data_IF_119229078389
#
_entry.id   IF_119229078389
#
_cell.length_a   1.000
_cell.length_b   1.000
_cell.length_c   1.000
_cell.angle_alpha   90.00
_cell.angle_beta   90.00
_cell.angle_gamma   90.00
#
_symmetry.space_group_name_H-M   'P 1'
#
loop_
_entity.id
_entity.type
_entity.pdbx_description
1 polymer ?
#
# COMPACT_ATOMS: atom_id res chain seq x y z
N UNK A 1 -20.71 6.71 34.09
CA UNK A 1 -20.67 7.69 33.07
C UNK A 1 -21.13 7.22 31.67
N UNK A 2 -22.36 7.44 31.16
CA UNK A 2 -22.49 6.62 30.31
C UNK A 2 -23.28 7.69 28.66
N UNK A 3 -22.28 8.10 28.27
CA UNK A 3 -22.41 9.31 27.12
C UNK A 3 -20.84 9.71 26.44
N UNK A 4 -20.14 9.10 26.15
CA UNK A 4 -18.89 9.21 25.97
C UNK A 4 -18.55 8.26 24.58
N UNK A 5 -19.16 7.80 24.28
CA UNK A 5 -19.06 6.76 22.66
C UNK A 5 -19.24 7.51 21.90
N UNK A 6 -18.09 7.48 20.79
CA UNK A 6 -18.30 8.42 20.01
C UNK A 6 -19.05 8.13 19.03
N UNK A 7 -20.12 9.42 18.07
CA UNK A 7 -21.00 8.65 17.41
C UNK A 7 -20.46 8.86 16.34
N UNK A 8 -20.47 7.20 15.89
CA UNK A 8 -20.00 7.39 14.75
C UNK A 8 -21.06 7.28 13.32
N UNK A 9 -21.47 7.34 12.19
CA UNK A 9 -22.31 6.95 11.42
C UNK A 9 -22.05 5.53 11.13
N UNK A 10 -23.30 4.91 10.43
CA UNK A 10 -23.18 3.94 10.09
C UNK A 10 -22.29 3.35 8.84
N UNK A 11 -21.94 4.01 8.27
CA UNK A 11 -21.23 3.93 6.98
C UNK A 11 -19.86 4.24 7.33
N UNK A 12 -19.13 4.52 8.68
CA UNK A 12 -17.83 4.52 9.14
C UNK A 12 -17.75 3.25 9.57
N UNK A 13 -18.15 2.03 9.87
CA UNK A 13 -18.01 0.88 10.31
C UNK A 13 -17.87 0.15 8.89
N UNK A 14 -17.93 0.45 7.56
CA UNK A 14 -18.50 -0.39 6.41
C UNK A 14 -16.65 -0.53 5.94
N UNK A 15 -16.02 -2.13 6.51
CA UNK A 15 -15.04 -2.75 5.81
C UNK A 15 -14.85 -2.51 4.31
N UNK A 16 -13.61 -1.38 4.23
CA UNK A 16 -13.08 -1.42 3.15
C UNK A 16 -12.51 -2.50 1.90
N UNK A 17 -12.37 -2.03 1.25
CA UNK A 17 -11.85 -2.89 -0.13
C UNK A 17 -10.82 -3.64 -0.36
N UNK A 18 -10.43 -3.93 1.47
CA UNK A 18 -8.57 -4.50 1.26
C UNK A 18 -8.13 -5.36 0.22
N UNK A 19 -8.63 -6.12 -0.56
CA UNK A 19 -8.41 -6.85 -1.45
C UNK A 19 -7.93 -6.16 -2.28
N UNK A 20 -8.63 -5.18 -3.59
CA UNK A 20 -8.80 -4.75 -4.38
C UNK A 20 -7.11 -3.50 -3.96
N UNK A 21 -7.56 -2.91 -2.99
CA UNK A 21 -6.04 -2.04 -1.93
C UNK A 21 -4.60 -2.78 -2.81
N UNK A 22 -4.52 -3.78 -1.98
CA UNK A 22 -3.71 -5.02 -2.23
C UNK A 22 -3.05 -5.35 -3.75
N UNK A 23 -4.45 -5.79 -4.47
CA UNK A 23 -4.05 -5.81 -6.10
C UNK A 23 -3.37 -4.54 -6.79
N UNK A 24 -4.39 -3.47 -6.58
CA UNK A 24 -3.45 -2.01 -6.92
C UNK A 24 -1.98 -1.88 -6.72
N UNK A 25 -1.40 -2.30 -5.72
CA UNK A 25 -0.60 -1.84 -5.05
C UNK A 25 0.59 -2.65 -5.99
N UNK A 26 0.17 -3.97 -5.84
CA UNK A 26 0.65 -5.14 -6.54
C UNK A 26 0.85 -4.71 -8.28
N UNK A 27 0.27 -4.70 -8.42
CA UNK A 27 -0.06 -4.19 -10.04
C UNK A 27 0.81 -2.66 -10.03
N UNK A 28 1.06 -2.09 -9.34
CA UNK A 28 1.55 -0.70 -9.75
C UNK A 28 3.21 -0.65 -9.38
N UNK A 29 3.70 -1.40 -8.78
CA UNK A 29 4.48 -1.93 -8.06
C UNK A 29 5.32 -2.50 -9.39
N UNK A 30 4.72 -3.65 -10.21
CA UNK A 30 4.90 -4.60 -11.33
C UNK A 30 5.13 -3.51 -12.32
N UNK A 31 4.44 -2.18 -12.71
CA UNK A 31 4.53 -1.65 -14.00
C UNK A 31 5.22 -0.69 -13.53
N UNK A 32 5.62 -0.30 -12.32
CA UNK A 32 6.86 0.94 -12.13
C UNK A 32 8.53 -0.35 -12.76
N UNK A 33 8.47 -1.37 -11.79
CA UNK A 33 9.61 -2.50 -12.57
C UNK A 33 9.63 -2.68 -14.02
N UNK A 34 8.65 -2.83 -14.40
CA UNK A 34 8.35 -2.86 -16.26
C UNK A 34 8.54 -1.53 -16.87
N UNK A 35 8.06 -0.02 -16.30
CA UNK A 35 8.91 0.65 -16.87
C UNK A 35 10.38 1.07 -16.76
N UNK A 36 10.91 1.00 -15.52
CA UNK A 36 12.43 0.52 -15.39
C UNK A 36 12.76 -0.13 -16.50
N UNK A 37 12.52 -1.54 -17.15
CA UNK A 37 13.33 -2.60 -17.49
C UNK A 37 13.50 -1.98 -19.01
N UNK A 38 12.14 -1.77 -19.39
CA UNK A 38 11.47 -1.51 -20.93
C UNK A 38 11.86 -0.80 -21.24
N UNK A 39 11.94 0.82 -20.77
CA UNK A 39 12.09 2.32 -20.76
C UNK A 39 13.59 2.32 -22.13
N UNK A 40 13.34 3.24 -22.76
CA UNK A 40 14.49 3.20 -23.71
C UNK A 40 15.28 4.48 -23.06
N UNK A 41 15.58 4.51 -21.76
CA UNK A 41 16.19 5.79 -20.78
C UNK A 41 17.52 5.47 -20.78
N UNK A 42 18.19 6.97 -20.80
CA UNK A 42 19.80 6.70 -20.74
C UNK A 42 20.31 6.81 -19.63
N UNK A 43 19.24 7.30 -18.43
CA UNK A 43 19.55 8.10 -17.40
C UNK A 43 19.13 7.49 -16.15
N UNK A 44 20.37 6.70 -15.41
CA UNK A 44 20.72 5.94 -14.35
C UNK A 44 19.52 6.28 -12.73
N UNK A 45 19.42 7.67 -12.69
CA UNK A 45 18.24 8.39 -11.75
C UNK A 45 17.07 7.68 -11.79
N UNK A 46 16.76 7.97 -12.98
CA UNK A 46 15.00 7.08 -13.05
C UNK A 46 14.93 5.71 -12.42
N UNK A 47 15.73 4.72 -12.69
CA UNK A 47 15.44 3.48 -12.24
C UNK A 47 15.64 3.46 -10.76
N UNK A 48 16.51 4.52 -10.18
CA UNK A 48 16.73 4.54 -8.73
C UNK A 48 15.33 4.84 -8.37
N UNK A 49 14.36 5.82 -8.87
CA UNK A 49 12.95 6.21 -8.15
C UNK A 49 12.04 4.91 -8.75
N UNK A 50 12.19 5.07 -9.81
CA UNK A 50 11.03 3.53 -10.11
C UNK A 50 11.26 2.64 -9.27
N UNK A 51 12.44 1.84 -9.19
CA UNK A 51 12.48 0.35 -7.69
C UNK A 51 12.25 1.04 -7.05
N UNK A 52 13.12 2.19 -6.25
CA UNK A 52 12.47 2.47 -5.06
C UNK A 52 11.00 2.79 -4.46
N UNK A 53 10.33 3.33 -5.58
CA UNK A 53 8.59 3.65 -5.04
C UNK A 53 8.22 2.09 -5.34
N UNK A 54 8.53 1.34 -6.35
CA UNK A 54 7.89 -0.43 -6.47
C UNK A 54 8.60 -1.22 -4.99
N UNK A 55 9.47 -0.40 -4.46
CA UNK A 55 9.96 -1.28 -3.12
C UNK A 55 8.75 -0.49 -1.83
N UNK A 56 8.72 0.05 -1.78
CA UNK A 56 8.28 1.44 -0.98
C UNK A 56 6.84 0.70 -0.71
N UNK A 57 5.90 0.43 -1.71
CA UNK A 57 4.92 -0.14 -1.99
C UNK A 57 4.59 -1.17 -1.73
N UNK A 58 5.77 -1.93 -2.06
CA UNK A 58 5.55 -3.25 -1.70
C UNK A 58 6.08 -3.78 -0.19
N UNK A 59 6.57 -2.88 0.19
CA UNK A 59 7.04 -2.66 1.97
C UNK A 59 5.77 -2.25 3.02
N UNK A 60 4.80 -1.46 2.40
CA UNK A 60 3.76 -0.72 2.70
C UNK A 60 2.74 -2.02 2.82
N UNK A 61 2.60 -2.74 2.12
CA UNK A 61 1.55 -4.41 1.89
C UNK A 61 1.96 -5.07 2.79
N UNK A 62 3.38 -5.29 3.16
CA UNK A 62 3.71 -6.32 3.55
C UNK A 62 3.78 -5.84 5.18
N UNK A 63 3.85 -4.35 5.70
CA UNK A 63 3.95 -4.29 6.91
C UNK A 63 2.54 -4.14 7.59
N UNK A 64 1.06 -3.76 6.56
CA UNK A 64 -0.24 -3.61 6.95
C UNK A 64 -0.43 -5.20 6.85
N UNK A 65 0.05 -6.15 6.55
CA UNK A 65 -0.12 -7.90 6.58
C UNK A 65 0.66 -8.31 7.57
N UNK A 66 1.69 -8.02 8.42
CA UNK A 66 2.09 -7.88 9.67
C UNK A 66 1.19 -7.17 10.25
N UNK A 67 1.23 -6.31 10.16
CA UNK A 67 0.70 -5.64 11.60
C UNK A 67 -0.83 -5.66 11.97
N UNK A 68 -1.61 -6.65 10.76
CA UNK A 68 -2.60 -7.18 10.90
C UNK A 68 -2.39 -8.66 11.53
N UNK A 69 -1.86 -9.03 11.07
CA UNK A 69 -0.92 -10.99 11.51
C UNK A 69 -1.31 -10.75 13.42
N UNK A 70 -0.31 -9.45 13.35
CA UNK A 70 -0.18 -9.77 15.13
C UNK A 70 -0.71 -8.74 15.88
N UNK A 71 -2.30 -8.52 15.19
CA UNK A 71 -3.08 -7.89 16.23
C UNK A 71 -3.11 -6.21 16.68
N UNK A 72 -2.06 -5.55 15.26
CA UNK A 72 -2.50 -4.23 15.84
C UNK A 72 -0.96 -3.56 17.09
N UNK A 73 -0.53 -4.62 17.62
CA UNK A 73 0.22 -4.54 18.96
C UNK A 73 1.05 -3.74 18.35
N UNK A 74 0.79 -2.15 18.55
CA UNK A 74 1.94 -1.17 18.94
C UNK A 74 2.64 -1.65 20.22
#
# INVERSE_FOLDING_TARGET
MAGDEPVTAPDQHKPGHRKSGRIGAVVSAVALVLMALCGTEEGRVEHIWLFGIAALLLAIVIGDAVLRRNGLRS
#
